data_IF_849707087479
#
_entry.id   IF_849707087479
#
_cell.length_a   1.000
_cell.length_b   1.000
_cell.length_c   1.000
_cell.angle_alpha   90.00
_cell.angle_beta   90.00
_cell.angle_gamma   90.00
#
_symmetry.space_group_name_H-M   'P 1'
#
loop_
_entity.id
_entity.type
_entity.pdbx_description
1 polymer ?
#
# COMPACT_ATOMS: atom_id res chain seq x y z
N UNK A 1 -37.29 -3.83 -13.48
CA UNK A 1 -35.85 -3.55 -13.86
C UNK A 1 -35.16 -2.31 -12.42
N UNK A 2 -34.24 -2.83 -11.83
CA UNK A 2 -33.82 -1.55 -10.95
C UNK A 2 -33.93 -0.17 -10.98
N UNK A 3 -34.78 0.32 -10.24
CA UNK A 3 -34.72 1.54 -10.07
C UNK A 3 -34.09 2.52 -9.14
N UNK A 4 -33.05 3.15 -10.04
CA UNK A 4 -32.23 4.25 -9.26
C UNK A 4 -32.85 5.38 -8.49
N UNK A 5 -33.54 5.64 -8.44
CA UNK A 5 -34.37 6.33 -7.24
C UNK A 5 -35.04 6.11 -6.43
N UNK A 6 -35.15 4.66 -5.76
CA UNK A 6 -34.80 3.86 -4.95
C UNK A 6 -33.85 3.59 -3.52
N UNK A 7 -33.55 4.29 -2.57
CA UNK A 7 -32.33 3.98 -2.17
C UNK A 7 -32.05 2.44 -1.51
N UNK A 8 -32.87 1.62 -1.62
CA UNK A 8 -32.30 0.17 -1.58
C UNK A 8 -31.89 -0.45 -2.61
N UNK A 9 -32.24 0.04 -3.64
CA UNK A 9 -31.44 -0.06 -5.23
C UNK A 9 -29.86 0.35 -4.98
N UNK A 10 -29.88 1.59 -4.79
CA UNK A 10 -28.02 2.57 -4.68
C UNK A 10 -27.44 2.17 -3.89
N UNK A 11 -27.71 1.19 -2.86
CA UNK A 11 -27.50 0.22 -1.78
C UNK A 11 -26.96 -0.98 -2.36
N UNK A 12 -27.55 -1.25 -2.75
CA UNK A 12 -27.41 -2.67 -3.59
C UNK A 12 -26.34 -2.51 -4.28
N UNK A 13 -26.60 -1.53 -5.52
CA UNK A 13 -25.06 -1.32 -6.83
C UNK A 13 -24.13 -1.17 -5.53
N UNK A 14 -23.82 0.33 -4.96
CA UNK A 14 -22.70 0.09 -4.12
C UNK A 14 -22.19 -0.77 -3.62
N UNK A 15 -22.91 -1.79 -2.99
CA UNK A 15 -22.52 -3.01 -2.06
C UNK A 15 -21.56 -3.93 -3.32
N UNK A 16 -22.59 -4.36 -4.12
CA UNK A 16 -22.28 -5.00 -5.32
C UNK A 16 -20.71 -4.35 -6.04
N UNK A 17 -20.82 -3.34 -6.30
CA UNK A 17 -19.69 -2.57 -6.88
C UNK A 17 -18.32 -2.98 -5.70
N UNK A 18 -18.26 -2.15 -4.73
CA UNK A 18 -17.42 -1.86 -3.42
C UNK A 18 -17.15 -3.72 -3.12
N UNK A 19 -17.63 -4.56 -3.61
CA UNK A 19 -17.23 -6.10 -3.20
C UNK A 19 -16.62 -6.63 -4.78
N UNK A 20 -17.22 -6.32 -5.53
CA UNK A 20 -16.86 -7.38 -6.94
C UNK A 20 -15.76 -6.30 -7.85
N UNK A 21 -14.59 -5.59 -6.83
CA UNK A 21 -13.17 -5.02 -7.31
C UNK A 21 -13.71 -3.77 -8.18
N UNK A 22 -14.94 -3.17 -7.83
CA UNK A 22 -15.30 -2.14 -8.43
C UNK A 22 -15.63 -1.88 -9.94
N UNK A 23 -16.03 -3.54 -10.54
CA UNK A 23 -16.61 -3.77 -11.65
C UNK A 23 -17.98 -3.46 -11.93
N UNK A 24 -18.24 -2.19 -12.60
CA UNK A 24 -19.58 -1.40 -13.11
C UNK A 24 -20.25 -2.79 -13.81
N UNK A 25 -20.02 -3.06 -14.74
CA UNK A 25 -20.93 -4.05 -15.50
C UNK A 25 -21.36 -5.24 -14.71
N UNK A 26 -20.49 -6.05 -13.85
CA UNK A 26 -20.99 -6.86 -12.86
C UNK A 26 -21.94 -6.60 -11.96
N UNK A 27 -21.49 -5.43 -11.02
CA UNK A 27 -22.30 -5.05 -9.84
C UNK A 27 -23.84 -4.79 -10.86
N UNK A 28 -23.73 -3.80 -11.76
CA UNK A 28 -25.14 -3.89 -12.86
C UNK A 28 -26.05 -5.15 -12.58
N UNK A 29 -25.36 -6.20 -13.30
CA UNK A 29 -25.65 -7.76 -13.62
C UNK A 29 -26.13 -8.14 -12.36
N UNK A 30 -25.27 -8.07 -11.23
CA UNK A 30 -25.71 -8.50 -9.37
C UNK A 30 -27.11 -8.02 -9.15
N UNK A 31 -27.03 -6.69 -9.17
CA UNK A 31 -28.36 -5.98 -8.81
C UNK A 31 -29.66 -6.49 -9.88
N UNK A 32 -29.32 -6.91 -10.95
CA UNK A 32 -30.36 -7.58 -12.21
C UNK A 32 -30.48 -6.56 -13.17
N UNK A 33 -29.62 -5.77 -13.74
CA UNK A 33 -29.78 -5.18 -14.98
C UNK A 33 -29.71 -5.82 -16.00
N UNK A 34 -30.39 -5.66 -17.26
CA UNK A 34 -29.99 -6.47 -18.14
C UNK A 34 -28.35 -6.45 -18.62
N UNK A 35 -28.06 -7.26 -19.32
CA UNK A 35 -26.23 -7.42 -19.38
C UNK A 35 -26.21 -6.73 -20.70
N UNK A 36 -27.63 -6.34 -21.60
CA UNK A 36 -27.20 -5.23 -22.81
C UNK A 36 -26.99 -3.79 -22.20
N UNK A 37 -27.79 -3.65 -21.14
CA UNK A 37 -27.63 -2.06 -20.63
C UNK A 37 -26.51 -1.93 -19.94
N UNK A 38 -26.44 -3.09 -18.70
CA UNK A 38 -25.18 -3.37 -17.78
C UNK A 38 -23.62 -2.84 -18.51
N UNK A 39 -23.76 -3.41 -19.94
CA UNK A 39 -22.76 -3.55 -20.75
C UNK A 39 -22.10 -1.94 -21.04
N UNK A 40 -23.47 -1.13 -21.18
CA UNK A 40 -23.94 -0.06 -22.05
C UNK A 40 -22.64 1.29 -21.01
N UNK A 41 -22.12 1.70 -21.89
CA UNK A 41 -21.54 2.85 -21.03
C UNK A 41 -22.08 4.11 -20.98
N UNK A 42 -23.36 4.26 -21.33
CA UNK A 42 -24.40 5.37 -21.17
C UNK A 42 -24.88 4.56 -19.62
N UNK A 43 -25.11 3.60 -19.49
CA UNK A 43 -25.87 2.63 -18.05
C UNK A 43 -25.06 3.59 -16.64
N UNK A 44 -23.34 3.46 -17.52
CA UNK A 44 -22.33 3.29 -15.82
C UNK A 44 -22.21 5.18 -15.76
N UNK A 45 -22.40 5.77 -16.83
CA UNK A 45 -22.78 7.30 -16.61
C UNK A 45 -23.56 7.52 -15.89
N UNK A 46 -25.20 7.35 -16.39
CA UNK A 46 -26.28 7.45 -15.65
C UNK A 46 -26.18 7.31 -14.31
N UNK A 47 -25.72 5.91 -13.74
CA UNK A 47 -26.34 5.47 -12.62
C UNK A 47 -25.17 5.67 -11.79
N UNK A 48 -23.75 5.58 -12.00
CA UNK A 48 -22.83 6.05 -11.37
C UNK A 48 -22.61 7.47 -11.35
N UNK A 49 -22.87 8.53 -11.77
CA UNK A 49 -23.45 9.96 -11.85
C UNK A 49 -24.41 10.20 -10.64
N UNK A 50 -24.92 9.37 -10.24
CA UNK A 50 -26.31 9.60 -9.89
C UNK A 50 -26.14 9.76 -7.68
N UNK A 51 -26.49 10.81 -7.21
CA UNK A 51 -25.80 11.49 -6.08
C UNK A 51 -26.37 10.12 -5.16
N UNK A 52 -27.14 9.23 -4.93
CA UNK A 52 -27.85 8.46 -4.09
C UNK A 52 -26.86 7.41 -4.18
N UNK A 53 -26.63 6.88 -5.23
CA UNK A 53 -25.25 5.93 -5.84
C UNK A 53 -23.95 5.95 -5.08
N UNK A 54 -23.38 7.59 -5.63
CA UNK A 54 -22.32 7.99 -5.24
C UNK A 54 -22.22 8.29 -3.26
N UNK A 55 -23.42 8.88 -2.64
CA UNK A 55 -23.45 8.94 -1.46
C UNK A 55 -23.37 7.46 -0.63
N UNK A 56 -23.72 6.37 -0.78
CA UNK A 56 -23.39 5.22 -0.42
C UNK A 56 -22.45 4.49 -0.74
N UNK A 57 -21.36 4.49 -1.65
CA UNK A 57 -20.39 4.17 -2.14
C UNK A 57 -19.11 4.55 -1.35
N UNK A 58 -19.86 5.87 -0.69
CA UNK A 58 -18.82 6.73 -0.16
C UNK A 58 -19.07 6.93 1.10
N UNK A 59 -20.19 6.06 1.52
CA UNK A 59 -20.64 5.29 3.17
C UNK A 59 -19.96 4.09 3.35
N UNK A 60 -19.67 3.10 2.62
CA UNK A 60 -19.00 1.75 2.26
C UNK A 60 -17.78 2.38 2.31
N UNK A 61 -16.85 2.82 1.31
CA UNK A 61 -15.58 3.55 1.52
C UNK A 61 -15.30 4.09 2.92
N UNK A 62 -15.87 4.82 3.53
CA UNK A 62 -15.79 5.39 5.18
C UNK A 62 -15.81 4.73 6.08
N UNK A 63 -16.17 3.55 5.56
CA UNK A 63 -16.24 2.36 6.57
C UNK A 63 -15.37 1.45 7.15
N UNK A 64 -15.09 1.00 5.39
CA UNK A 64 -13.41 0.28 5.15
C UNK A 64 -12.10 1.06 5.58
N UNK A 65 -11.99 2.14 5.14
CA UNK A 65 -10.86 3.28 5.90
C UNK A 65 -10.87 2.82 7.05
N UNK A 66 -12.01 3.04 8.09
CA UNK A 66 -11.77 3.40 9.63
C UNK A 66 -11.29 1.54 9.84
N UNK A 67 -11.70 0.96 9.22
CA UNK A 67 -11.11 -0.46 9.21
C UNK A 67 -9.86 -0.72 8.87
N UNK A 68 -9.13 -0.25 7.94
CA UNK A 68 -7.63 -0.14 7.68
C UNK A 68 -6.68 0.53 8.33
N UNK A 69 -7.30 1.67 9.09
CA UNK A 69 -6.70 2.72 10.08
C UNK A 69 -6.72 1.59 11.69
N UNK A 70 -7.63 1.08 11.78
CA UNK A 70 -7.73 0.25 12.82
C UNK A 70 -6.86 -0.29 13.33
N UNK A 71 -6.65 -1.46 11.95
CA UNK A 71 -6.02 -2.79 11.75
C UNK A 71 -4.39 -2.27 11.52
N UNK A 72 -4.17 -1.09 10.89
CA UNK A 72 -2.92 -0.47 11.16
C UNK A 72 -2.56 -0.48 12.22
N UNK A 73 -2.97 0.07 13.02
CA UNK A 73 -2.96 0.79 14.36
C UNK A 73 -2.62 -0.63 15.29
N UNK A 74 -3.76 -1.62 15.67
CA UNK A 74 -3.21 -3.02 15.77
C UNK A 74 -1.89 -3.79 15.27
N UNK A 75 -1.38 -3.57 14.11
CA UNK A 75 -0.42 -3.73 13.30
C UNK A 75 0.46 -3.31 13.60
N UNK A 76 0.96 -2.13 13.78
CA UNK A 76 2.11 -1.20 14.77
C UNK A 76 2.44 -1.60 15.94
N UNK A 77 1.21 -1.71 16.48
CA UNK A 77 1.13 -1.99 18.11
C UNK A 77 1.93 -3.54 18.41
N UNK A 78 1.44 -4.91 17.50
CA UNK A 78 1.70 -6.11 17.38
C UNK A 78 3.71 -6.26 17.09
N UNK A 79 3.91 -5.40 16.40
CA UNK A 79 4.96 -5.54 15.99
C UNK A 79 5.94 -4.48 16.92
N UNK A 80 5.65 -3.58 17.45
CA UNK A 80 6.50 -2.97 18.92
C UNK A 80 6.28 -4.12 20.06
N UNK A 81 5.36 -5.03 20.21
CA UNK A 81 5.45 -6.28 21.33
C UNK A 81 6.42 -7.18 20.71
N UNK A 82 6.36 -7.60 19.67
CA UNK A 82 7.36 -8.59 19.04
C UNK A 82 9.33 -8.04 19.04
N UNK A 83 9.09 -5.97 18.96
CA UNK A 83 10.38 -5.87 18.95
C UNK A 83 10.78 -5.84 20.64
N UNK A 84 9.66 -5.79 21.47
CA UNK A 84 10.65 -6.04 23.10
C UNK A 84 10.32 -7.39 23.63
N UNK A 85 9.85 -8.06 22.65
CA UNK A 85 9.95 -9.35 23.08
C UNK A 85 11.39 -10.31 22.98
N UNK A 86 12.03 -9.46 21.12
CA UNK A 86 13.57 -9.58 20.52
C UNK A 86 14.35 -9.08 21.49
N UNK A 87 14.14 -7.38 21.94
CA UNK A 87 15.20 -7.53 23.09
C UNK A 87 15.15 -8.18 24.02
N UNK A 88 13.99 -8.46 24.68
CA UNK A 88 14.05 -9.42 26.08
C UNK A 88 15.12 -10.82 25.70
N UNK A 89 15.08 -11.34 24.55
CA UNK A 89 15.68 -12.31 23.76
C UNK A 89 17.30 -12.18 23.68
N UNK A 90 17.79 -10.80 23.72
CA UNK A 90 18.87 -10.73 22.94
C UNK A 90 19.26 -10.76 20.77
N UNK A 91 17.71 -10.90 21.11
CA UNK A 91 17.84 -11.20 19.19
C UNK A 91 17.69 -10.08 18.47
N UNK A 92 18.66 -9.50 18.00
CA UNK A 92 18.99 -8.34 16.95
C UNK A 92 18.70 -8.24 15.82
N UNK A 93 18.56 -9.17 14.74
CA UNK A 93 17.69 -10.04 13.95
C UNK A 93 16.71 -9.90 13.62
N UNK A 94 15.69 -10.05 14.83
CA UNK A 94 14.17 -9.96 14.75
C UNK A 94 13.95 -8.66 15.38
N UNK A 95 14.55 -7.89 16.17
CA UNK A 95 14.53 -6.66 16.42
C UNK A 95 14.66 -5.84 14.95
N UNK A 96 15.65 -6.05 14.56
CA UNK A 96 15.69 -4.98 13.00
C UNK A 96 14.76 -4.94 12.14
N UNK A 97 14.13 -6.35 12.37
CA UNK A 97 12.98 -7.30 11.18
C UNK A 97 11.62 -6.60 11.84
N UNK A 98 11.26 -6.18 13.49
CA UNK A 98 10.05 -5.20 13.56
C UNK A 98 10.02 -4.22 12.87
N UNK A 99 11.08 -3.85 13.40
CA UNK A 99 11.60 -2.35 13.12
C UNK A 99 11.17 -1.67 11.87
N UNK A 100 12.06 -2.30 10.98
CA UNK A 100 11.76 -2.28 9.29
C UNK A 100 10.60 -2.76 8.81
N UNK A 101 9.22 -3.79 9.10
CA UNK A 101 7.97 -4.07 8.95
C UNK A 101 6.83 -2.45 9.56
N UNK A 102 7.51 -2.30 11.04
CA UNK A 102 7.26 -0.69 11.43
C UNK A 102 7.24 0.73 10.35
N UNK A 103 8.56 0.66 9.96
CA UNK A 103 8.62 1.52 9.00
C UNK A 103 7.75 1.37 7.41
N UNK A 104 7.45 0.00 7.09
CA UNK A 104 7.08 0.44 5.86
C UNK A 104 5.37 0.55 6.05
N UNK A 105 4.53 0.06 7.09
CA UNK A 105 3.47 0.26 7.45
C UNK A 105 2.98 1.85 7.70
N UNK A 106 4.28 2.68 8.04
CA UNK A 106 4.08 4.05 8.41
C UNK A 106 4.26 4.83 7.14
N UNK A 107 4.76 4.30 6.62
CA UNK A 107 5.71 4.84 4.66
C UNK A 107 6.19 5.54 5.27
N UNK A 108 7.63 5.25 6.30
CA UNK A 108 8.86 6.04 6.74
C UNK A 108 9.88 5.20 5.73
N UNK A 109 9.54 4.20 5.24
CA UNK A 109 10.36 3.63 4.11
C UNK A 109 10.73 4.62 3.43
N UNK A 110 12.17 5.38 3.78
CA UNK A 110 13.27 6.23 2.57
C UNK A 110 13.22 4.99 1.53
N UNK A 111 12.20 5.51 0.41
CA UNK A 111 12.71 5.56 -1.13
C UNK A 111 14.02 5.17 -1.10
N UNK A 112 14.60 4.33 -1.59
CA UNK A 112 15.92 4.42 -1.46
C UNK A 112 16.57 5.39 -1.08
N UNK A 113 17.38 5.61 0.06
CA UNK A 113 18.48 6.70 -0.29
C UNK A 113 19.36 6.06 -1.69
N UNK A 114 19.34 7.02 -2.20
CA UNK A 114 20.39 7.24 -4.15
C UNK A 114 21.41 7.59 -3.06
N UNK A 115 21.88 7.01 -2.41
CA UNK A 115 23.76 6.67 -2.54
C UNK A 115 24.01 7.65 -3.45
N UNK A 116 24.19 8.75 -3.76
CA UNK A 116 24.12 9.33 -4.91
C UNK A 116 25.23 8.18 -5.51
N UNK A 117 25.12 8.02 -6.80
CA UNK A 117 25.83 6.27 -7.08
C UNK A 117 27.49 7.32 -7.61
N UNK A 118 27.65 8.93 -7.26
CA UNK A 118 28.78 9.32 -7.24
C UNK A 118 29.10 9.14 -5.84
N UNK A 119 29.00 9.70 -4.58
CA UNK A 119 29.63 9.09 -3.46
C UNK A 119 30.01 7.71 -3.43
N UNK A 120 29.35 7.01 -3.08
CA UNK A 120 29.67 5.42 -3.35
C UNK A 120 31.01 5.02 -4.23
N UNK A 121 31.04 5.62 -5.81
CA UNK A 121 32.00 5.38 -6.51
C UNK A 121 33.03 6.18 -6.10
N UNK A 122 33.22 7.34 -5.67
CA UNK A 122 34.53 7.87 -5.14
C UNK A 122 34.93 7.41 -3.55
N UNK A 123 34.15 6.61 -2.92
CA UNK A 123 34.67 5.96 -1.50
C UNK A 123 35.30 5.00 -2.16
N UNK A 124 34.89 3.89 -2.88
CA UNK A 124 36.10 2.76 -3.34
C UNK A 124 37.15 3.37 -4.43
N UNK A 125 36.80 4.83 -5.37
CA UNK A 125 37.94 4.54 -5.80
C UNK A 125 39.27 5.24 -4.81
N UNK A 126 38.89 6.29 -3.92
CA UNK A 126 39.69 6.71 -2.28
C UNK A 126 40.14 5.25 -1.81
N UNK A 127 39.19 4.00 -1.41
CA UNK A 127 40.40 3.31 -0.83
C UNK A 127 40.83 2.08 -1.81
N UNK A 128 40.44 2.43 -2.96
CA UNK A 128 41.90 1.62 -3.71
C UNK A 128 42.83 2.19 -4.15
N UNK A 129 42.72 3.53 -4.06
CA UNK A 129 44.06 4.60 -4.29
C UNK A 129 44.93 4.29 -2.92
N UNK A 130 44.09 4.48 -2.03
CA UNK A 130 45.62 4.26 -0.48
C UNK A 130 45.73 2.97 -0.23
N UNK A 131 45.19 2.20 -0.17
CA UNK A 131 45.80 0.25 -0.46
C UNK A 131 46.91 0.53 -2.09
N UNK A 132 46.69 0.95 -3.07
CA UNK A 132 48.09 1.08 -4.05
C UNK A 132 48.71 1.60 -3.41
N UNK A 133 48.86 3.28 -2.92
CA UNK A 133 49.88 4.05 -2.15
C UNK A 133 50.76 3.11 -0.86
N UNK A 134 50.18 2.34 -0.30
CA UNK A 134 50.59 1.41 0.79
C UNK A 134 51.21 0.37 0.40
N UNK A 135 50.81 -0.51 -0.94
CA UNK A 135 51.62 -1.33 -1.43
C UNK A 135 52.89 -1.01 -2.03
N UNK A 136 52.94 0.41 -2.77
CA UNK A 136 54.21 0.50 -3.28
C UNK A 136 54.96 1.60 -2.12
N UNK A 137 54.62 1.48 -0.89
CA UNK A 137 55.25 2.03 0.36
C UNK A 137 56.00 1.03 0.61
N UNK A 138 55.31 -0.14 0.78
CA UNK A 138 56.10 -1.23 1.14
C UNK A 138 57.18 -1.88 0.16
N UNK A 139 56.76 -1.34 -0.84
CA UNK A 139 57.79 -2.23 -1.87
C UNK A 139 59.12 -1.75 -2.18
N UNK A 140 58.77 -0.40 -1.30
CA UNK A 140 60.00 0.77 -1.65
C UNK A 140 61.07 0.29 -0.15
N UNK A 141 60.45 -0.15 0.65
CA UNK A 141 61.06 -0.26 2.34
C UNK A 141 61.57 -2.02 1.91
N UNK A 142 61.49 -2.88 1.00
CA UNK A 142 62.48 -4.28 0.96
C UNK A 142 63.20 -3.74 -0.03
#
# INVERSE_FOLDING_TARGET
MPNIKDKSTCDAIAREFCSNGRNKEQALISVGYTKSYARSGYAHTQIYANPLVKAAIAKIDTKMAKEIEHNRIISLHNLQKAYDLAFKQGNAAAMVAAEREKNAISNLHSSTLHTDDKQTKELNDSQQAEARRLANIRLKQA
#
